data_IF_461868320615
#
_entry.id   IF_461868320615
#
_cell.length_a   1.000
_cell.length_b   1.000
_cell.length_c   1.000
_cell.angle_alpha   90.00
_cell.angle_beta   90.00
_cell.angle_gamma   90.00
#
_symmetry.space_group_name_H-M   'P 1'
#
loop_
_entity.id
_entity.type
_entity.pdbx_description
1 polymer ?
#
# COMPACT_ATOMS: atom_id res chain seq x y z
N UNK A 1 5.35 -19.39 24.14
CA UNK A 1 4.42 -18.88 23.09
C UNK A 1 2.38 -18.45 23.65
N UNK A 2 2.50 -17.63 23.35
CA UNK A 2 0.82 -17.05 23.64
C UNK A 2 0.47 -17.79 22.31
N UNK A 3 -0.46 -18.57 22.36
CA UNK A 3 -1.18 -18.70 20.83
C UNK A 3 -2.13 -17.40 20.88
N UNK A 4 -2.01 -16.79 19.97
CA UNK A 4 -2.70 -15.74 19.46
C UNK A 4 -3.94 -15.65 18.34
N UNK A 5 -4.65 -16.52 18.39
CA UNK A 5 -5.69 -16.70 17.50
C UNK A 5 -6.51 -15.35 17.00
N UNK A 6 -6.38 -14.91 15.41
CA UNK A 6 -6.88 -14.09 15.31
C UNK A 6 -8.73 -14.35 14.26
N UNK A 7 -9.31 -14.12 14.22
CA UNK A 7 -10.64 -14.41 13.65
C UNK A 7 -11.33 -13.16 13.23
N UNK A 8 -11.76 -13.10 11.76
CA UNK A 8 -12.83 -12.57 10.41
C UNK A 8 -13.83 -12.15 10.76
N UNK A 9 -14.65 -10.96 11.25
CA UNK A 9 -16.05 -11.58 11.13
C UNK A 9 -16.48 -11.41 10.58
N UNK A 10 -17.62 -12.56 10.63
CA UNK A 10 -18.75 -13.45 9.51
C UNK A 10 -18.97 -12.16 8.95
N UNK A 11 -19.75 -11.01 9.03
CA UNK A 11 -20.44 -10.13 8.32
C UNK A 11 -19.01 -9.12 7.92
N UNK A 12 -18.55 -8.88 8.05
CA UNK A 12 -17.13 -8.32 7.13
C UNK A 12 -16.65 -9.72 5.86
N UNK A 13 -16.74 -10.54 6.29
CA UNK A 13 -16.50 -11.55 4.98
C UNK A 13 -17.62 -12.34 4.04
N UNK A 14 -19.06 -11.69 4.43
CA UNK A 14 -20.28 -12.23 3.80
C UNK A 14 -20.10 -10.52 2.81
N UNK A 15 -19.85 -9.48 3.53
CA UNK A 15 -19.71 -8.03 2.36
C UNK A 15 -18.85 -8.19 1.29
N UNK A 16 -17.71 -8.82 1.66
CA UNK A 16 -16.40 -9.13 0.96
C UNK A 16 -17.07 -10.19 0.03
N UNK A 17 -17.54 -11.56 0.04
CA UNK A 17 -17.61 -12.41 -1.03
C UNK A 17 -19.11 -11.90 -1.81
N UNK A 18 -20.17 -11.07 -1.14
CA UNK A 18 -21.05 -10.06 -1.92
C UNK A 18 -20.74 -9.56 -2.90
N UNK A 19 -19.70 -8.40 -2.86
CA UNK A 19 -18.96 -7.28 -3.44
C UNK A 19 -18.20 -8.81 -4.66
N UNK A 20 -17.25 -9.55 -4.47
CA UNK A 20 -16.57 -10.40 -5.50
C UNK A 20 -17.67 -10.97 -6.26
N UNK A 21 -18.65 -11.35 -5.66
CA UNK A 21 -19.28 -12.34 -6.84
C UNK A 21 -20.17 -11.71 -8.00
N UNK A 22 -20.97 -9.99 -7.41
CA UNK A 22 -21.73 -9.27 -8.08
C UNK A 22 -20.68 -7.95 -9.11
N UNK A 23 -19.28 -8.24 -8.54
CA UNK A 23 -18.23 -6.87 -9.21
C UNK A 23 -16.96 -7.81 -9.70
N UNK A 24 -17.39 -9.41 -9.61
CA UNK A 24 -15.31 -10.00 -10.04
C UNK A 24 -14.38 -9.27 -9.25
N UNK A 25 -14.30 -8.48 -7.79
CA UNK A 25 -13.44 -7.69 -6.85
C UNK A 25 -13.92 -6.94 -6.22
N UNK A 26 -13.44 -6.73 -5.26
CA UNK A 26 -13.72 -5.78 -3.84
C UNK A 26 -12.80 -4.45 -4.55
N UNK A 27 -13.35 -3.77 -4.80
CA UNK A 27 -13.37 -2.10 -5.07
C UNK A 27 -13.54 -1.57 -4.01
N UNK A 28 -12.14 -1.03 -3.46
CA UNK A 28 -12.23 -0.26 -1.98
C UNK A 28 -11.69 1.31 -2.57
N UNK A 29 -12.84 2.15 -1.83
CA UNK A 29 -12.81 3.79 -2.26
C UNK A 29 -11.52 4.43 -1.31
N UNK A 30 -10.93 5.31 -1.66
CA UNK A 30 -9.66 6.06 -1.67
C UNK A 30 -10.06 7.63 -1.10
N UNK A 31 -9.85 8.18 -0.51
CA UNK A 31 -10.21 9.85 0.06
C UNK A 31 -9.02 10.28 -0.19
N UNK A 32 -7.44 9.88 0.34
CA UNK A 32 -7.08 10.50 0.79
C UNK A 32 -6.53 10.72 2.24
N UNK A 33 -7.33 10.85 2.85
CA UNK A 33 -7.63 11.23 4.35
C UNK A 33 -7.05 9.99 5.54
N UNK A 34 -6.71 10.43 6.75
CA UNK A 34 -5.89 10.02 7.75
C UNK A 34 -6.67 10.12 8.82
N UNK A 35 -7.12 9.49 9.81
CA UNK A 35 -8.14 9.92 10.86
C UNK A 35 -6.87 9.65 12.09
N UNK A 36 -7.31 10.58 13.13
CA UNK A 36 -7.49 10.07 14.54
C UNK A 36 -7.79 10.68 15.52
N UNK A 37 -7.65 9.89 16.51
CA UNK A 37 -9.22 9.49 17.62
C UNK A 37 -9.12 11.45 18.17
N UNK A 38 -10.20 12.00 18.64
CA UNK A 38 -9.87 13.39 19.01
C UNK A 38 -9.67 13.23 20.81
N UNK A 39 -9.92 12.24 21.55
CA UNK A 39 -9.92 12.10 22.80
C UNK A 39 -8.75 13.26 23.52
N UNK A 40 -7.64 12.82 22.77
CA UNK A 40 -5.81 13.56 23.52
C UNK A 40 -6.20 15.12 22.93
N UNK A 41 -7.36 15.16 22.00
CA UNK A 41 -7.20 16.94 21.64
C UNK A 41 -8.20 17.70 22.10
N UNK A 42 -9.69 17.09 23.00
CA UNK A 42 -10.47 17.37 23.10
C UNK A 42 -10.70 18.33 24.05
N UNK A 43 -9.38 18.84 24.80
CA UNK A 43 -9.39 19.73 26.24
C UNK A 43 -7.77 20.76 25.57
N UNK A 44 -7.32 20.58 24.40
CA UNK A 44 -6.38 21.09 23.72
C UNK A 44 -7.10 22.64 23.39
N UNK A 45 -6.34 24.16 23.79
CA UNK A 45 -6.59 25.00 23.22
C UNK A 45 -6.30 25.38 21.62
N UNK A 46 -6.28 23.79 20.84
CA UNK A 46 -6.09 23.82 19.69
C UNK A 46 -7.32 23.51 18.72
N UNK A 47 -8.00 22.56 20.07
CA UNK A 47 -9.29 21.38 18.92
C UNK A 47 -9.75 21.82 20.13
N UNK A 48 -11.15 22.58 19.42
CA UNK A 48 -12.54 22.56 20.37
C UNK A 48 -13.84 21.72 19.85
N UNK A 49 -13.66 20.67 19.78
CA UNK A 49 -14.40 19.89 19.23
C UNK A 49 -14.98 18.54 20.25
N UNK A 50 -16.51 18.02 20.19
CA UNK A 50 -16.69 17.55 21.42
C UNK A 50 -17.01 15.82 20.48
N UNK A 51 -17.35 16.08 19.28
CA UNK A 51 -17.71 15.03 18.32
C UNK A 51 -17.06 14.67 17.21
N UNK A 52 -16.98 13.97 16.18
CA UNK A 52 -16.33 13.81 14.72
C UNK A 52 -15.15 12.91 14.92
N UNK A 53 -14.38 13.12 13.82
CA UNK A 53 -13.08 12.55 13.74
C UNK A 53 -12.36 13.31 13.54
N UNK A 54 -10.41 13.22 14.05
CA UNK A 54 -9.91 14.51 13.35
C UNK A 54 -9.07 14.17 12.26
N UNK A 55 -8.57 14.57 11.22
CA UNK A 55 -8.12 14.35 10.22
C UNK A 55 -6.94 14.65 10.57
N UNK A 56 -5.94 13.43 10.21
CA UNK A 56 -4.58 13.45 11.12
C UNK A 56 -3.43 13.98 9.62
N UNK A 57 -3.78 13.52 8.44
CA UNK A 57 -3.34 14.40 7.12
C UNK A 57 -3.78 13.65 6.24
N UNK A 58 -3.71 14.49 5.31
CA UNK A 58 -4.97 14.36 3.59
C UNK A 58 -3.06 14.01 3.11
N UNK A 59 -3.49 13.52 1.83
CA UNK A 59 -2.46 12.51 1.09
C UNK A 59 -2.72 13.61 -0.46
N UNK A 60 -1.23 14.07 -1.09
CA UNK A 60 -0.72 14.74 -2.05
C UNK A 60 -1.48 13.89 -3.23
N UNK A 61 -1.84 14.80 -4.30
CA UNK A 61 -2.64 14.22 -5.45
C UNK A 61 -4.03 13.99 -4.86
N UNK A 62 -5.03 13.24 -3.87
CA UNK A 62 -5.97 12.41 -3.27
C UNK A 62 -7.04 13.27 -3.65
N UNK A 63 -8.28 12.64 -3.65
CA UNK A 63 -9.42 13.33 -3.38
C UNK A 63 -9.56 14.76 -2.75
N UNK A 64 -9.31 14.23 -1.05
CA UNK A 64 -9.42 14.65 -0.45
C UNK A 64 -8.49 16.19 -0.35
N UNK A 65 -7.30 16.47 -1.02
CA UNK A 65 -6.90 17.34 -1.41
C UNK A 65 -7.43 17.92 -2.57
N UNK A 66 -7.69 17.65 -3.70
CA UNK A 66 -8.84 18.48 -4.41
C UNK A 66 -9.70 19.24 -3.81
N UNK A 67 -10.16 18.20 -3.22
CA UNK A 67 -11.84 19.26 -2.12
C UNK A 67 -11.24 20.03 -1.05
N UNK A 68 -10.26 20.20 -1.40
CA UNK A 68 -9.38 21.13 -0.37
C UNK A 68 -9.76 20.73 1.16
N UNK A 69 -9.47 19.95 1.54
CA UNK A 69 -9.80 19.26 2.89
C UNK A 69 -7.83 19.37 3.64
N UNK A 70 -8.19 19.53 4.63
CA UNK A 70 -6.76 19.61 5.63
C UNK A 70 -6.54 18.86 6.43
N UNK A 71 -4.79 18.74 6.76
CA UNK A 71 -5.03 18.14 8.39
C UNK A 71 -5.20 19.26 9.39
N UNK A 72 -5.98 18.50 10.25
CA UNK A 72 -6.52 19.55 11.60
C UNK A 72 -8.23 20.03 11.53
N UNK A 73 -8.92 20.18 9.87
CA UNK A 73 -10.31 19.40 9.86
C UNK A 73 -10.92 18.35 11.12
N UNK A 74 -11.67 18.41 11.47
CA UNK A 74 -12.88 17.22 12.13
C UNK A 74 -14.00 16.88 11.32
N UNK A 75 -14.17 15.83 10.29
CA UNK A 75 -14.63 14.84 10.02
C UNK A 75 -16.32 14.88 10.95
N UNK A 76 -17.19 15.73 11.13
CA UNK A 76 -18.46 15.45 11.71
C UNK A 76 -19.86 14.83 11.47
N UNK A 77 -20.02 14.55 10.02
CA UNK A 77 -20.76 13.55 8.91
C UNK A 77 -20.47 13.44 7.88
N UNK A 78 -20.69 12.36 7.13
CA UNK A 78 -20.53 11.98 5.64
C UNK A 78 -22.10 11.50 5.54
N UNK A 79 -22.58 12.21 4.45
CA UNK A 79 -23.67 11.82 3.73
C UNK A 79 -25.11 11.94 4.73
N UNK A 80 -24.95 13.08 5.24
CA UNK A 80 -25.75 13.41 6.82
C UNK A 80 -25.16 12.80 7.93
N UNK A 81 -24.59 11.09 7.42
CA UNK A 81 -24.59 10.69 9.12
C UNK A 81 -23.33 11.03 9.82
N UNK A 82 -23.69 10.81 10.85
CA UNK A 82 -22.80 10.92 11.74
C UNK A 82 -21.63 10.49 12.25
N UNK A 83 -20.43 11.30 12.25
CA UNK A 83 -19.09 10.33 12.65
C UNK A 83 -18.63 10.57 14.19
N UNK A 84 -18.19 9.45 14.80
CA UNK A 84 -18.01 9.55 16.26
C UNK A 84 -16.86 8.88 15.96
N UNK A 85 -15.31 9.82 16.52
CA UNK A 85 -14.31 9.13 16.67
C UNK A 85 -13.36 9.72 17.85
N UNK A 86 -14.11 9.52 18.72
CA UNK A 86 -13.54 9.92 20.00
C UNK A 86 -12.31 9.07 20.89
N UNK A 87 -12.51 8.02 20.55
CA UNK A 87 -11.23 6.74 20.47
C UNK A 87 -10.41 6.32 20.00
N UNK A 88 -9.79 5.68 19.78
CA UNK A 88 -8.95 4.71 18.90
C UNK A 88 -9.70 3.41 18.15
N UNK A 89 -10.36 3.11 19.45
CA UNK A 89 -11.27 1.65 18.55
C UNK A 89 -12.13 2.04 18.14
N UNK A 90 -12.82 3.69 17.72
CA UNK A 90 -13.68 3.95 16.78
C UNK A 90 -12.94 4.12 15.33
N UNK A 91 -11.36 3.56 15.06
CA UNK A 91 -11.06 4.22 13.67
C UNK A 91 -11.80 3.12 13.18
N UNK A 92 -11.75 2.10 13.44
CA UNK A 92 -11.51 0.87 12.28
C UNK A 92 -13.16 1.22 11.53
N UNK A 93 -13.62 1.56 12.00
CA UNK A 93 -15.02 1.65 11.17
C UNK A 93 -15.29 2.86 10.83
N UNK A 94 -14.68 4.07 11.35
CA UNK A 94 -14.78 5.04 10.11
C UNK A 94 -13.85 4.82 9.01
N UNK A 95 -13.13 3.86 9.33
CA UNK A 95 -12.17 3.61 7.83
C UNK A 95 -13.14 2.84 7.37
N UNK A 96 -13.54 1.74 7.46
CA UNK A 96 -14.18 0.76 6.87
C UNK A 96 -15.57 1.73 6.40
N UNK A 97 -16.01 2.64 6.76
CA UNK A 97 -17.00 3.45 5.97
C UNK A 97 -16.35 4.55 5.12
N UNK A 98 -16.00 5.12 5.06
CA UNK A 98 -14.40 5.76 4.12
C UNK A 98 -14.44 4.84 2.65
N UNK A 99 -13.79 3.29 3.33
CA UNK A 99 -13.56 2.34 2.41
C UNK A 99 -15.00 1.76 1.73
N UNK A 100 -16.06 2.19 1.75
CA UNK A 100 -17.12 1.44 1.58
C UNK A 100 -17.78 2.63 0.90
N UNK A 101 -17.19 3.67 0.55
CA UNK A 101 -17.79 4.88 -0.45
C UNK A 101 -18.39 4.61 -1.96
N UNK A 102 -18.99 5.27 -2.25
CA UNK A 102 -18.93 4.94 -3.77
C UNK A 102 -17.78 6.16 -4.33
N UNK A 103 -17.53 4.87 -5.40
CA UNK A 103 -16.14 5.22 -6.46
C UNK A 103 -16.32 6.20 -7.13
N UNK A 104 -16.45 7.56 -7.49
CA UNK A 104 -16.32 8.51 -8.79
C UNK A 104 -17.68 9.63 -8.15
N UNK A 105 -18.16 9.05 -7.31
CA UNK A 105 -19.42 9.87 -7.02
C UNK A 105 -19.38 11.00 -5.84
N UNK A 106 -20.23 11.66 -6.09
CA UNK A 106 -19.86 12.80 -4.97
C UNK A 106 -20.93 12.22 -3.61
N UNK A 107 -19.74 12.66 -2.92
CA UNK A 107 -20.16 12.61 -1.32
C UNK A 107 -20.22 13.72 -0.64
N UNK A 108 -21.31 14.09 -0.02
CA UNK A 108 -20.83 14.84 1.02
C UNK A 108 -20.20 14.88 2.59
N UNK A 109 -19.64 16.03 2.38
CA UNK A 109 -18.61 15.68 4.01
C UNK A 109 -18.80 16.85 4.59
N UNK A 110 -19.51 16.80 5.99
CA UNK A 110 -19.78 18.01 6.83
C UNK A 110 -18.02 18.05 7.58
N UNK A 111 -17.63 19.28 7.77
CA UNK A 111 -16.66 19.36 8.90
C UNK A 111 -16.32 20.15 9.63
N UNK A 112 -15.60 20.59 10.50
CA UNK A 112 -15.27 21.53 11.39
C UNK A 112 -13.72 22.25 10.95
N UNK A 113 -14.01 23.26 10.91
CA UNK A 113 -12.43 24.21 10.53
C UNK A 113 -12.45 25.31 11.25
N UNK A 114 -11.66 24.73 12.69
CA UNK A 114 -11.75 25.82 13.86
C UNK A 114 -13.02 26.14 14.58
N UNK A 115 -13.98 27.47 14.45
CA UNK A 115 -15.39 27.55 14.55
C UNK A 115 -16.32 27.33 13.29
N UNK A 116 -16.07 27.25 12.15
CA UNK A 116 -16.73 27.42 11.09
C UNK A 116 -17.24 25.53 10.22
N UNK A 117 -18.38 25.67 10.67
CA UNK A 117 -18.59 24.32 9.90
C UNK A 117 -19.26 24.72 8.30
N UNK A 118 -18.49 23.22 7.35
CA UNK A 118 -18.41 23.37 6.32
C UNK A 118 -18.55 22.51 5.50
N UNK A 119 -19.63 22.28 4.42
CA UNK A 119 -19.96 21.26 3.81
C UNK A 119 -18.80 21.13 2.67
N UNK A 120 -18.23 19.92 2.09
CA UNK A 120 -17.13 19.47 1.01
C UNK A 120 -17.26 18.49 0.31
N UNK A 121 -17.88 18.66 -1.04
CA UNK A 121 -17.99 17.59 -1.83
C UNK A 121 -16.74 16.12 -2.03
N UNK A 122 -16.70 15.49 -1.88
CA UNK A 122 -15.48 14.87 -2.13
C UNK A 122 -16.05 13.59 -2.85
N UNK A 123 -15.10 13.58 -4.19
CA UNK A 123 -15.49 12.33 -5.02
C UNK A 123 -14.10 11.34 -4.70
N UNK A 124 -14.39 9.82 -4.28
CA UNK A 124 -13.31 8.97 -3.72
C UNK A 124 -13.08 8.44 -5.28
N UNK A 125 -11.88 7.99 -5.18
CA UNK A 125 -10.78 7.34 -6.39
C UNK A 125 -10.67 5.76 -6.22
N UNK A 126 -11.01 4.79 -6.39
CA UNK A 126 -10.36 3.32 -6.82
C UNK A 126 -8.93 3.73 -6.00
N UNK A 127 -9.27 2.46 -5.07
CA UNK A 127 -8.08 2.07 -4.26
C UNK A 127 -6.82 1.59 -4.87
N UNK A 128 -7.18 0.69 -5.49
CA UNK A 128 -6.81 -0.66 -6.30
C UNK A 128 -5.76 -0.21 -7.32
N UNK A 129 -5.77 0.81 -8.03
CA UNK A 129 -4.68 1.02 -9.10
C UNK A 129 -3.34 1.92 -8.28
N UNK A 130 -3.33 1.62 -6.87
CA UNK A 130 -2.33 2.68 -6.31
C UNK A 130 -1.54 2.12 -5.20
N UNK A 131 -1.96 0.86 -5.11
CA UNK A 131 -1.58 -0.41 -4.14
C UNK A 131 0.06 -1.19 -5.17
N UNK A 132 0.26 -0.96 -6.09
CA UNK A 132 1.56 -1.24 -7.44
C UNK A 132 0.84 -2.45 -7.91
N UNK A 133 0.83 -2.66 -8.95
CA UNK A 133 1.67 -4.72 -9.51
C UNK A 133 2.46 -5.41 -9.09
N UNK A 134 2.57 -6.57 -8.62
CA UNK A 134 3.29 -7.11 -8.18
C UNK A 134 4.29 -8.54 -9.39
N UNK A 135 5.16 -8.82 -9.30
CA UNK A 135 5.57 -9.52 -10.42
C UNK A 135 6.87 -11.06 -9.88
N UNK A 136 6.13 -11.80 -10.26
CA UNK A 136 6.69 -13.51 -10.17
C UNK A 136 7.62 -13.86 -10.46
N UNK A 137 8.80 -13.72 -10.58
CA UNK A 137 10.31 -14.11 -10.97
C UNK A 137 10.89 -15.55 -10.68
N UNK A 138 9.81 -16.48 -11.57
CA UNK A 138 9.67 -18.12 -10.66
C UNK A 138 11.63 -18.42 -10.76
N UNK A 139 11.90 -18.11 -11.86
CA UNK A 139 13.09 -18.77 -12.08
C UNK A 139 14.37 -17.86 -11.35
N UNK A 140 14.31 -17.12 -10.87
CA UNK A 140 15.30 -16.05 -9.69
C UNK A 140 14.48 -16.06 -8.29
N UNK A 141 13.38 -17.12 -7.95
CA UNK A 141 13.01 -17.21 -7.10
C UNK A 141 12.74 -15.72 -5.98
N UNK A 142 11.93 -15.41 -6.17
CA UNK A 142 11.51 -13.83 -5.80
C UNK A 142 10.16 -13.30 -6.52
N UNK A 143 9.44 -12.36 -5.79
CA UNK A 143 8.18 -11.37 -6.14
C UNK A 143 9.14 -10.22 -6.37
N UNK A 144 8.83 -9.28 -7.06
CA UNK A 144 8.80 -8.02 -7.15
C UNK A 144 7.69 -7.40 -7.07
N UNK A 145 7.72 -5.77 -6.65
CA UNK A 145 6.47 -4.99 -6.34
C UNK A 145 7.22 -3.74 -6.62
N UNK A 146 5.81 -3.01 -7.81
CA UNK A 146 6.38 -1.54 -7.80
C UNK A 146 6.13 -0.80 -6.71
N UNK A 147 7.07 0.43 -6.80
CA UNK A 147 6.78 1.16 -5.17
C UNK A 147 5.74 2.16 -5.40
N UNK A 148 5.12 2.40 -4.68
CA UNK A 148 3.71 3.46 -4.62
C UNK A 148 3.94 3.93 -3.41
N UNK A 149 3.37 5.04 -3.50
CA UNK A 149 2.85 5.89 -2.01
C UNK A 149 2.08 4.92 -0.98
N UNK A 150 1.37 4.21 -1.27
CA UNK A 150 0.24 2.93 -0.76
C UNK A 150 1.53 1.84 -0.49
N UNK A 151 2.06 0.87 -1.31
CA UNK A 151 2.58 -0.72 -1.16
C UNK A 151 3.76 -0.34 -0.09
N UNK A 152 4.36 0.94 0.01
CA UNK A 152 5.35 0.81 1.12
C UNK A 152 6.26 2.64 1.11
N UNK A 153 5.13 3.61 1.73
CA UNK A 153 5.40 4.56 2.16
C UNK A 153 6.98 4.74 2.30
N UNK A 154 7.73 4.03 3.21
CA UNK A 154 8.93 4.50 3.43
C UNK A 154 9.85 4.28 2.43
N UNK A 155 9.88 3.30 1.67
CA UNK A 155 10.29 2.92 -0.01
C UNK A 155 9.94 3.88 -0.88
N UNK A 156 9.10 4.37 -1.04
CA UNK A 156 8.21 5.71 -1.91
C UNK A 156 9.18 6.69 -1.45
N UNK A 157 9.61 6.82 -0.52
CA UNK A 157 9.79 8.28 0.43
C UNK A 157 11.88 8.56 -0.08
N UNK A 158 12.53 7.01 -0.17
CA UNK A 158 13.95 7.13 -0.37
C UNK A 158 13.96 6.99 -2.21
N UNK A 159 12.53 6.20 -3.31
CA UNK A 159 12.75 6.36 -4.30
C UNK A 159 11.35 6.06 -4.90
N UNK A 160 10.96 7.35 -5.57
CA UNK A 160 9.67 7.55 -5.76
C UNK A 160 8.78 6.83 -6.55
N UNK A 161 10.25 6.04 -7.43
CA UNK A 161 9.78 5.68 -8.52
C UNK A 161 10.77 3.81 -8.85
N UNK A 162 9.91 3.00 -9.33
CA UNK A 162 11.02 1.65 -9.49
C UNK A 162 10.22 0.53 -8.90
N UNK A 163 10.91 -0.68 -8.44
CA UNK A 163 10.58 -1.78 -8.22
C UNK A 163 11.35 -2.53 -6.71
N UNK A 164 10.36 -2.77 -5.52
CA UNK A 164 11.36 -3.72 -4.42
C UNK A 164 11.07 -5.04 -4.51
N UNK A 165 12.03 -6.31 -3.96
CA UNK A 165 11.38 -7.38 -3.99
C UNK A 165 10.72 -7.40 -2.50
N UNK A 166 9.59 -7.86 -2.76
CA UNK A 166 8.25 -8.20 -1.68
C UNK A 166 8.72 -9.30 -0.91
N UNK A 167 8.81 -10.61 -1.59
CA UNK A 167 9.54 -11.90 -1.30
C UNK A 167 10.67 -12.25 -1.67
N UNK A 168 11.13 -13.56 -0.95
CA UNK A 168 11.95 -14.33 -1.93
C UNK A 168 11.72 -15.64 -1.59
N UNK A 169 12.41 -16.85 -2.04
CA UNK A 169 11.47 -17.83 -2.16
C UNK A 169 12.64 -18.32 -0.66
N UNK A 170 12.39 -19.15 0.34
CA UNK A 170 13.37 -19.79 1.33
C UNK A 170 14.23 -20.75 0.68
N UNK A 171 15.73 -20.75 0.97
CA UNK A 171 16.67 -21.78 -0.11
C UNK A 171 16.43 -21.39 -1.53
N UNK A 172 15.83 -20.17 -2.07
CA UNK A 172 15.55 -20.17 -3.21
C UNK A 172 16.94 -19.00 -3.82
N UNK A 173 17.07 -19.33 -5.25
CA UNK A 173 18.16 -18.90 -6.02
C UNK A 173 18.84 -17.18 -5.36
N UNK A 174 17.47 -16.53 -5.44
CA UNK A 174 17.40 -14.87 -5.00
C UNK A 174 18.33 -15.05 -3.46
N UNK A 175 17.80 -15.71 -2.32
CA UNK A 175 17.58 -15.85 -1.39
C UNK A 175 19.06 -16.33 -0.78
N UNK A 176 19.72 -17.57 -1.59
CA UNK A 176 21.10 -18.06 -1.89
C UNK A 176 22.31 -16.55 -2.33
N UNK A 177 22.04 -15.87 -2.99
CA UNK A 177 22.57 -15.21 -3.85
C UNK A 177 22.68 -13.12 -3.00
N UNK A 178 21.82 -13.63 -1.62
CA UNK A 178 22.07 -12.65 -0.51
C UNK A 178 20.85 -11.27 -0.57
N UNK A 179 20.23 -11.47 -1.93
CA UNK A 179 18.57 -10.58 -2.24
C UNK A 179 17.55 -11.03 -0.90
N UNK A 180 17.08 -9.77 -0.33
CA UNK A 180 16.83 -10.23 0.82
C UNK A 180 15.30 -9.06 0.45
N UNK A 181 14.11 -9.13 1.34
CA UNK A 181 12.95 -8.50 1.37
C UNK A 181 12.97 -7.09 1.59
N UNK A 182 12.38 -5.98 0.77
CA UNK A 182 12.66 -4.78 1.08
C UNK A 182 13.44 -4.06 0.06
N UNK A 183 14.32 -5.32 -0.89
CA UNK A 183 15.80 -4.58 -1.50
C UNK A 183 15.21 -3.58 -2.49
N UNK A 184 15.55 -2.28 -2.63
CA UNK A 184 14.91 -1.40 -3.80
C UNK A 184 15.84 -1.91 -4.92
N UNK A 185 15.34 -2.10 -5.93
CA UNK A 185 16.14 -2.38 -7.10
C UNK A 185 16.86 -1.09 -8.20
N UNK A 186 17.61 -1.22 -7.98
CA UNK A 186 18.42 0.00 -8.53
C UNK A 186 18.48 -0.07 -9.85
N UNK A 187 19.24 -1.49 -10.08
CA UNK A 187 19.43 -2.03 -11.78
C UNK A 187 19.96 -3.68 -11.72
N UNK A 188 19.60 -3.96 -12.84
CA UNK A 188 19.94 -5.45 -12.90
C UNK A 188 20.58 -5.59 -14.18
N UNK A 189 21.61 -5.88 -14.20
CA UNK A 189 23.51 -5.33 -15.26
C UNK A 189 23.21 -4.30 -15.22
N UNK A 190 23.27 -3.67 -16.49
CA UNK A 190 23.58 -2.22 -17.05
C UNK A 190 22.02 -1.59 -17.04
N UNK A 191 20.74 -2.06 -16.66
CA UNK A 191 19.79 -1.91 -17.20
C UNK A 191 19.50 -0.85 -15.73
N UNK A 192 19.01 0.25 -15.61
CA UNK A 192 18.53 0.92 -14.54
C UNK A 192 16.96 0.52 -14.17
N UNK A 193 15.82 0.27 -13.24
CA UNK A 193 14.80 -0.16 -13.10
C UNK A 193 14.36 0.99 -12.54
N UNK A 194 12.82 1.59 -12.96
CA UNK A 194 12.59 2.66 -12.48
C UNK A 194 10.50 2.35 -12.98
N UNK A 195 10.54 1.20 -13.27
CA UNK A 195 9.20 0.60 -13.38
C UNK A 195 9.60 -0.43 -13.33
N UNK A 196 7.67 -1.51 -12.63
CA UNK A 196 8.11 -3.06 -12.66
C UNK A 196 8.19 -3.73 -14.24
N UNK A 197 7.94 -2.42 -15.17
CA UNK A 197 8.44 -3.11 -16.81
C UNK A 197 9.80 -3.61 -16.40
N UNK A 198 10.53 -2.64 -16.37
CA UNK A 198 12.17 -2.67 -16.55
C UNK A 198 12.74 -4.32 -16.01
N UNK A 199 11.63 -4.52 -14.90
CA UNK A 199 12.33 -6.00 -14.21
C UNK A 199 11.82 -7.00 -14.95
N UNK A 200 10.53 -6.97 -15.97
CA UNK A 200 9.67 -7.58 -16.83
C UNK A 200 10.84 -8.08 -17.66
N UNK A 201 11.16 -6.52 -18.39
CA UNK A 201 12.00 -6.66 -19.54
C UNK A 201 13.29 -7.61 -19.22
N UNK A 202 13.83 -7.57 -18.18
CA UNK A 202 15.30 -8.02 -17.34
C UNK A 202 15.47 -9.47 -17.45
N UNK A 203 13.99 -9.73 -16.57
CA UNK A 203 13.53 -11.35 -16.26
C UNK A 203 13.41 -11.75 -17.60
N UNK A 204 12.71 -11.37 -18.34
CA UNK A 204 12.38 -12.14 -20.06
C UNK A 204 13.85 -11.82 -20.85
N UNK A 205 14.74 -11.38 -20.94
CA UNK A 205 16.14 -11.24 -21.55
C UNK A 205 16.77 -12.41 -20.68
N UNK A 206 16.60 -12.28 -19.24
CA UNK A 206 17.84 -13.62 -18.81
C UNK A 206 17.29 -15.11 -18.85
N UNK A 207 15.95 -15.11 -19.54
CA UNK A 207 15.33 -16.51 -19.46
C UNK A 207 15.84 -17.10 -21.20
N UNK A 208 16.55 -16.07 -21.89
CA UNK A 208 17.44 -16.64 -23.02
C UNK A 208 18.52 -16.81 -22.83
N UNK A 209 19.34 -16.66 -21.54
CA UNK A 209 20.90 -16.72 -21.36
C UNK A 209 21.08 -18.24 -21.40
N UNK A 210 22.21 -18.34 -22.25
CA UNK A 210 23.15 -19.73 -22.25
C UNK A 210 23.21 -20.36 -20.48
N UNK A 211 23.17 -21.96 -20.68
CA UNK A 211 23.09 -22.42 -19.48
C UNK A 211 24.59 -22.68 -19.13
N UNK A 212 25.26 -21.99 -18.10
CA UNK A 212 26.70 -21.33 -17.90
C UNK A 212 27.03 -19.82 -17.34
N UNK A 213 25.96 -18.94 -18.45
CA UNK A 213 26.15 -17.61 -18.00
C UNK A 213 24.89 -17.12 -17.56
N UNK A 214 23.89 -17.62 -16.59
CA UNK A 214 22.85 -17.43 -16.03
C UNK A 214 23.25 -16.63 -14.71
N UNK A 215 23.95 -15.29 -14.84
CA UNK A 215 24.28 -14.74 -13.46
C UNK A 215 23.94 -13.42 -13.79
N UNK A 216 23.44 -12.59 -13.06
CA UNK A 216 22.87 -11.45 -12.99
C UNK A 216 23.41 -10.44 -11.76
N UNK A 217 24.28 -9.14 -11.99
CA UNK A 217 24.51 -8.12 -11.30
C UNK A 217 23.37 -7.53 -10.65
N UNK A 218 23.04 -7.74 -9.45
CA UNK A 218 22.15 -6.33 -9.01
C UNK A 218 22.64 -5.30 -7.95
N UNK A 219 22.30 -4.20 -8.64
CA UNK A 219 22.77 -3.19 -7.08
C UNK A 219 21.31 -2.35 -6.83
N UNK A 220 21.11 -3.13 -5.34
CA UNK A 220 20.16 -2.60 -4.58
C UNK A 220 20.29 -1.62 -4.03
N UNK A 221 19.50 -0.78 -2.88
CA UNK A 221 19.25 -0.29 -2.07
C UNK A 221 18.63 -0.79 -0.62
N UNK A 222 19.18 -0.84 0.10
CA UNK A 222 18.80 -1.93 1.30
C UNK A 222 19.00 -0.62 2.70
N UNK A 223 18.07 -0.82 3.00
CA UNK A 223 19.02 0.37 4.69
C UNK A 223 19.01 1.47 4.40
N UNK A 224 19.00 2.21 3.20
CA UNK A 224 20.00 3.64 2.56
C UNK A 224 20.82 3.37 2.14
N UNK A 225 22.09 2.10 2.45
CA UNK A 225 23.03 1.72 1.92
C UNK A 225 22.97 1.07 0.66
N UNK A 226 23.73 1.32 -0.64
CA UNK A 226 24.10 0.45 -1.62
C UNK A 226 24.33 -0.97 -1.82
N UNK A 227 24.35 -1.79 -2.35
CA UNK A 227 24.82 -3.14 -2.54
C UNK A 227 24.68 -3.76 -3.86
N UNK A 228 26.06 -4.65 -4.27
CA UNK A 228 26.19 -5.16 -5.08
C UNK A 228 25.86 -6.73 -4.83
N UNK A 229 25.30 -7.61 -5.36
CA UNK A 229 24.69 -9.12 -5.44
C UNK A 229 24.76 -9.60 -6.45
N UNK A 230 25.68 -10.63 -6.58
CA UNK A 230 25.42 -11.37 -7.88
C UNK A 230 24.06 -12.49 -7.93
N UNK A 231 23.06 -12.40 -8.69
CA UNK A 231 21.75 -13.54 -8.40
C UNK A 231 22.48 -14.71 -10.01
N UNK A 232 22.81 -15.52 -9.19
CA UNK A 232 23.16 -16.89 -9.74
C UNK A 232 21.80 -17.84 -10.02
N UNK A 233 20.94 -17.55 -11.12
CA UNK A 233 19.73 -18.78 -11.39
C UNK A 233 20.12 -19.92 -12.05
N UNK A 234 21.16 -20.81 -12.30
CA UNK A 234 21.93 -21.74 -12.75
C UNK A 234 21.37 -23.03 -12.17
N UNK A 235 20.85 -22.89 -11.04
CA UNK A 235 19.90 -24.23 -10.44
C UNK A 235 18.26 -23.93 -10.38
N UNK A 236 17.75 -25.24 -10.87
CA UNK A 236 16.63 -25.34 -11.01
C UNK A 236 15.76 -25.92 -8.96
N UNK A 237 15.82 -24.64 -8.55
CA UNK A 237 15.86 -24.92 -7.10
C UNK A 237 13.98 -26.09 -6.87
N UNK A 238 12.93 -25.72 -7.61
CA UNK A 238 11.71 -26.31 -7.83
C UNK A 238 11.58 -27.83 -7.88
N UNK A 239 12.92 -28.19 -8.83
CA UNK A 239 13.22 -30.21 -9.13
C UNK A 239 14.01 -30.59 -7.89
N UNK A 240 14.58 -29.37 -6.82
CA UNK A 240 15.15 -30.24 -5.33
C UNK A 240 14.48 -30.44 -4.30
N UNK A 241 13.15 -30.05 -4.51
CA UNK A 241 12.48 -30.42 -3.51
C UNK A 241 12.04 -31.86 -3.53
N UNK A 242 11.84 -32.15 -5.15
CA UNK A 242 11.04 -33.56 -5.16
C UNK A 242 12.26 -34.78 -5.03
N UNK A 243 13.05 -34.92 -4.34
CA UNK A 243 14.15 -35.79 -4.51
C UNK A 243 14.48 -35.94 -2.75
#
# INVERSE_FOLDING_TARGET
AENLGFAIPSLVVRDVVDRIIREGRVRRAWTGLRFQALKDFGKSSYIDATHGVLVASVDEDSPAERAKLRAGDIAVAVDGAPIHGMYETDLPAIERRFASLAVEQPVRLDILRGSETLAVSLSPATKGKQEGEDFECKKWDLTVKEITKFSDPYLYFQKPRGAFIQGVKFQGNARVSGLLNFDVILTIGDRPIESLKDVRDAYDSSLKMEKGKRKLLFRVLRAGYRRLLVLDFEKDMEKLEDD
#
